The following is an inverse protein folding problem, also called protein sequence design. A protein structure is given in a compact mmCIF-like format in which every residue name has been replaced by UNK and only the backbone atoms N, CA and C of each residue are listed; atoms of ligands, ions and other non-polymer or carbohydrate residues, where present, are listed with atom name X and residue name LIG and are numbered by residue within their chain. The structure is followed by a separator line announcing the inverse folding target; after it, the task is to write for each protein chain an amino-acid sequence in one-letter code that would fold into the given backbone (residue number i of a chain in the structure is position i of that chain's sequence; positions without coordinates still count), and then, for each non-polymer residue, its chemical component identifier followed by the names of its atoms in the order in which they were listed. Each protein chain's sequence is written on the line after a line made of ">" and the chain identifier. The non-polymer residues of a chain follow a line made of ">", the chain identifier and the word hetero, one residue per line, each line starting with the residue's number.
data_IF_622713206255
#
_entry.id   IF_622713206255
#
_cell.length_a   1.000
_cell.length_b   1.000
_cell.length_c   1.000
_cell.angle_alpha   90.00
_cell.angle_beta   90.00
_cell.angle_gamma   90.00
#
_symmetry.space_group_name_H-M   'P 1'
#
loop_
_entity.id
_entity.type
_entity.pdbx_description
1 polymer ?
#
# COMPACT_ATOMS: atom_id res chain seq x y z
N UNK A 1 0.02 -12.86 10.01
CA UNK A 1 -1.12 -12.44 10.63
C UNK A 1 -1.50 -11.13 10.17
N UNK A 2 -2.87 -10.66 10.08
CA UNK A 2 -3.30 -9.04 9.94
C UNK A 2 -3.97 -8.73 11.23
N UNK A 3 -3.95 -9.20 12.23
CA UNK A 3 -4.56 -9.11 13.37
C UNK A 3 -3.46 -8.15 14.39
N UNK A 4 -2.40 -9.09 13.91
CA UNK A 4 -1.15 -8.64 15.04
C UNK A 4 -0.61 -6.86 14.01
N UNK A 5 -1.17 -6.73 13.00
CA UNK A 5 -0.56 -5.61 12.10
C UNK A 5 -1.29 -4.05 12.45
N UNK A 6 -2.39 -4.06 12.78
CA UNK A 6 -3.51 -3.35 13.05
C UNK A 6 -2.74 -3.09 14.81
N UNK A 7 -3.23 -4.27 16.11
CA UNK A 7 -2.85 -4.35 17.31
C UNK A 7 -1.30 -3.77 17.52
N UNK A 8 0.01 -3.97 16.55
CA UNK A 8 1.02 -3.43 16.38
C UNK A 8 0.98 -1.39 16.27
N UNK A 9 0.14 -1.26 15.14
CA UNK A 9 0.22 0.17 15.14
C UNK A 9 -0.49 0.68 16.17
N UNK A 10 -1.56 0.16 16.90
CA UNK A 10 -2.25 0.91 17.68
C UNK A 10 -1.59 0.69 19.40
N UNK A 11 -0.41 0.24 19.67
CA UNK A 11 0.18 0.03 20.71
C UNK A 11 1.72 1.23 20.26
N UNK A 12 1.96 1.19 19.14
CA UNK A 12 3.15 1.87 18.53
C UNK A 12 2.76 3.47 18.54
N UNK A 13 1.61 3.51 18.60
CA UNK A 13 0.88 4.77 18.38
C UNK A 13 0.69 5.40 20.39
N UNK A 14 0.02 4.80 20.70
CA UNK A 14 -0.30 4.62 22.13
C UNK A 14 1.17 4.73 23.18
N UNK A 15 2.04 4.74 22.55
CA UNK A 15 3.34 4.59 23.02
C UNK A 15 3.81 5.87 22.49
N UNK A 16 3.39 6.75 21.56
CA UNK A 16 4.00 8.07 20.54
C UNK A 16 4.80 7.62 19.65
N UNK A 17 4.68 5.98 19.63
CA UNK A 17 6.12 5.59 17.92
C UNK A 17 4.82 5.76 17.15
N UNK A 18 5.46 7.18 16.01
CA UNK A 18 4.53 6.96 14.86
C UNK A 18 5.33 5.72 13.65
N UNK A 19 4.64 5.17 12.79
CA UNK A 19 4.79 4.36 11.77
C UNK A 19 5.65 5.59 10.82
N UNK A 20 6.69 4.68 10.43
CA UNK A 20 7.92 4.96 9.03
C UNK A 20 7.85 4.57 8.13
N UNK A 21 8.31 4.61 6.81
CA UNK A 21 8.50 4.13 5.57
C UNK A 21 8.84 2.41 5.72
N UNK A 22 10.01 1.74 6.47
CA UNK A 22 9.92 0.61 7.11
C UNK A 22 8.81 0.11 7.89
N UNK A 23 8.20 0.71 8.58
CA UNK A 23 7.24 -0.09 9.09
C UNK A 23 5.85 -0.40 8.27
N UNK A 24 5.75 0.82 7.46
CA UNK A 24 4.76 0.51 6.21
C UNK A 24 4.82 -0.67 5.77
N UNK A 25 6.35 -0.68 4.88
CA UNK A 25 6.52 -1.95 4.23
C UNK A 25 6.23 -3.44 4.73
N UNK A 26 6.59 -3.19 5.60
CA UNK A 26 6.30 -4.76 6.63
C UNK A 26 4.81 -4.72 7.06
N UNK A 27 4.18 -4.07 7.29
CA UNK A 27 2.67 -4.36 7.15
C UNK A 27 2.12 -4.46 6.04
N UNK A 28 2.45 -3.75 4.48
CA UNK A 28 1.55 -3.99 3.66
C UNK A 28 2.13 -5.56 3.14
N UNK A 29 4.15 -5.73 3.18
CA UNK A 29 3.93 -7.20 2.87
C UNK A 29 3.36 -8.17 3.54
N UNK A 30 3.34 -7.72 4.94
CA UNK A 30 2.37 -8.80 5.59
C UNK A 30 0.94 -9.51 5.06
N UNK A 31 0.17 -8.16 4.63
CA UNK A 31 -1.06 -8.18 4.28
C UNK A 31 -0.86 -8.57 2.95
N UNK A 32 -0.23 -8.65 2.52
CA UNK A 32 -0.09 -9.28 0.72
C UNK A 32 0.76 -10.91 0.44
N UNK A 33 1.09 -11.16 1.82
CA UNK A 33 1.46 -12.43 2.30
C UNK A 33 0.27 -13.50 2.31
N UNK A 34 -0.32 -12.88 3.48
CA UNK A 34 -1.63 -13.39 3.63
C UNK A 34 -2.92 -13.31 2.38
N UNK A 35 -2.97 -13.20 1.74
CA UNK A 35 -3.71 -12.94 0.36
C UNK A 35 -4.74 -11.69 1.01
N UNK A 36 -4.84 -10.44 1.49
CA UNK A 36 -5.28 -9.69 2.23
C UNK A 36 -4.87 -8.27 1.87
N UNK A 37 -4.50 -8.52 0.37
CA UNK A 37 -3.91 -6.98 -0.17
C UNK A 37 -4.42 -5.58 -0.43
N UNK A 38 -6.40 -5.62 -0.51
CA UNK A 38 -6.84 -4.76 0.04
C UNK A 38 -6.92 -4.20 1.22
N UNK A 39 -7.01 -5.07 2.13
CA UNK A 39 -7.16 -4.54 3.39
C UNK A 39 -5.31 -3.66 3.55
N UNK A 40 -4.43 -4.31 2.94
CA UNK A 40 -3.13 -3.92 3.45
C UNK A 40 -2.94 -2.27 2.45
N UNK A 41 -3.49 -1.78 1.75
CA UNK A 41 -4.13 -1.11 0.53
C UNK A 41 -4.46 0.44 1.35
N UNK A 42 -5.85 -0.54 2.08
CA UNK A 42 -6.69 0.58 2.80
C UNK A 42 -6.13 1.29 4.16
N UNK A 43 -5.11 -0.14 4.45
CA UNK A 43 -4.51 0.75 6.17
C UNK A 43 -3.28 1.39 5.81
N UNK A 44 -2.57 1.42 4.54
CA UNK A 44 -1.71 2.74 4.16
C UNK A 44 -2.46 3.36 3.81
N UNK A 45 -3.69 3.78 2.95
CA UNK A 45 -4.12 5.16 3.03
C UNK A 45 -4.55 6.05 4.43
N UNK A 46 -4.94 4.98 5.16
CA UNK A 46 -5.63 5.46 6.61
C UNK A 46 -4.36 5.73 7.24
N UNK A 47 -2.94 5.55 7.16
CA UNK A 47 -1.30 5.24 7.77
C UNK A 47 -1.23 7.13 7.20
N UNK A 48 -1.25 6.75 5.79
CA UNK A 48 -1.23 8.42 5.15
C UNK A 48 -1.62 9.08 5.37
N UNK A 49 -2.96 9.26 5.92
CA UNK A 49 -4.18 10.59 6.09
C UNK A 49 -3.78 10.96 7.73
N UNK A 50 -3.50 9.80 8.37
CA UNK A 50 -2.90 10.29 9.34
C UNK A 50 -2.25 10.48 10.18
N UNK A 51 -0.94 10.25 9.82
CA UNK A 51 0.43 10.07 10.20
C UNK A 51 1.46 10.52 9.17
N UNK A 52 0.96 10.79 7.61
CA UNK A 52 1.84 10.96 6.64
C UNK A 52 2.69 9.92 6.30
N UNK A 53 3.03 8.95 7.50
CA UNK A 53 3.42 7.13 6.44
C UNK A 53 3.08 6.90 5.77
N UNK A 54 4.12 6.21 4.80
CA UNK A 54 3.76 5.56 3.60
C UNK A 54 4.64 4.56 3.53
N UNK A 55 4.28 3.50 2.48
CA UNK A 55 5.45 2.19 2.16
C UNK A 55 6.48 2.63 1.33
N UNK A 56 7.39 2.53 0.76
CA UNK A 56 8.43 2.61 -0.28
C UNK A 56 7.77 2.55 -1.50
N UNK A 57 8.21 3.36 -2.94
CA UNK A 57 7.77 3.06 -4.01
C UNK A 57 7.92 1.73 -4.14
N UNK A 58 9.12 1.14 -3.91
CA UNK A 58 9.51 0.10 -4.54
C UNK A 58 8.51 -1.14 -3.87
N UNK A 59 8.39 -1.25 -2.69
CA UNK A 59 6.92 -2.24 -2.12
C UNK A 59 5.94 -1.61 -2.46
N UNK A 60 5.42 -0.51 -2.59
CA UNK A 60 3.75 -0.77 -3.35
C UNK A 60 4.20 -0.98 -4.50
N UNK A 61 4.83 -0.90 -5.33
CA UNK A 61 4.72 -1.19 -7.10
C UNK A 61 5.04 -2.88 -6.82
N UNK A 62 5.55 -3.25 -5.93
CA UNK A 62 5.36 -5.03 -6.12
C UNK A 62 4.18 -5.10 -5.37
N UNK A 63 3.47 -4.42 -5.03
CA UNK A 63 2.17 -4.81 -4.76
C UNK A 63 0.94 -4.82 -5.72
N UNK A 64 1.29 -3.90 -6.68
CA UNK A 64 0.87 -3.66 -7.83
C UNK A 64 0.88 -4.81 -9.12
N UNK A 65 2.20 -4.69 -9.40
CA UNK A 65 2.71 -5.97 -10.06
C UNK A 65 2.38 -7.51 -9.64
N UNK A 66 2.06 -7.70 -7.83
CA UNK A 66 1.56 -9.02 -7.75
C UNK A 66 -0.05 -9.27 -7.74
N UNK A 67 -0.57 -8.02 -8.16
CA UNK A 67 -1.96 -8.41 -8.46
C UNK A 67 -2.17 -7.71 -9.54
N UNK A 68 -1.62 -7.70 -10.78
CA UNK A 68 -1.60 -8.08 -12.16
C UNK A 68 -1.30 -9.05 -12.33
N UNK A 69 -0.57 -9.97 -11.71
CA UNK A 69 -0.14 -11.20 -12.07
C UNK A 69 -0.86 -12.32 -11.80
N UNK A 70 -2.09 -11.61 -10.36
CA UNK A 70 -2.92 -12.75 -10.08
C UNK A 70 -4.12 -12.37 -11.00
N UNK A 71 -4.34 -11.57 -12.12
CA UNK A 71 -5.48 -10.81 -12.82
C UNK A 71 -6.19 -10.31 -11.98
N UNK A 72 -6.24 -9.49 -10.88
CA UNK A 72 -6.90 -8.58 -9.63
C UNK A 72 -6.89 -7.22 -10.48
N UNK A 73 -7.45 -7.15 -11.74
CA UNK A 73 -7.25 -5.55 -12.05
C UNK A 73 -8.15 -4.72 -11.31
N UNK A 74 -9.23 -4.90 -10.97
CA UNK A 74 -10.03 -3.94 -9.82
C UNK A 74 -8.96 -3.49 -9.07
N UNK A 75 -8.27 -4.72 -8.26
CA UNK A 75 -7.58 -4.47 -6.81
C UNK A 75 -6.38 -3.69 -7.44
N UNK A 76 -5.55 -3.98 -8.50
CA UNK A 76 -4.79 -3.17 -9.38
C UNK A 76 -5.24 -1.64 -9.37
N UNK A 77 -5.81 -1.34 -10.18
CA UNK A 77 -6.30 -0.31 -10.60
C UNK A 77 -6.82 0.75 -8.96
N UNK A 78 -7.21 0.10 -8.33
CA UNK A 78 -7.48 0.64 -6.67
C UNK A 78 -6.14 0.99 -6.13
N UNK A 79 -4.99 0.24 -6.31
CA UNK A 79 -3.90 0.23 -5.94
C UNK A 79 -3.08 1.52 -6.40
N UNK A 80 -3.21 1.68 -7.47
CA UNK A 80 -2.60 2.44 -8.46
C UNK A 80 -3.00 3.91 -8.09
N UNK A 81 -4.61 4.31 -8.29
CA UNK A 81 -5.06 5.28 -7.90
C UNK A 81 -4.52 5.66 -5.89
N UNK A 82 -4.37 4.79 -4.94
CA UNK A 82 -3.40 5.05 -3.99
C UNK A 82 -2.32 5.74 -4.01
N UNK A 83 -1.70 4.99 -5.04
CA UNK A 83 0.04 4.97 -5.23
C UNK A 83 -0.14 6.52 -5.66
N UNK A 84 -1.03 7.03 -7.03
CA UNK A 84 -1.27 8.66 -6.81
C UNK A 84 -1.11 9.78 -5.67
N UNK A 85 -1.97 9.00 -4.97
CA UNK A 85 -2.40 9.95 -3.82
C UNK A 85 -1.14 10.25 -3.03
N UNK A 86 -0.70 9.01 -2.89
CA UNK A 86 0.49 9.20 -1.58
C UNK A 86 1.57 9.86 -2.60
N UNK A 87 1.89 9.40 -4.11
CA UNK A 87 3.18 10.34 -4.56
C UNK A 87 2.62 11.08 -5.46
N UNK A 88 2.12 12.25 -5.90
CA UNK A 88 1.21 12.81 -6.60
C UNK A 88 2.17 13.69 -7.54
N UNK A 89 3.77 13.35 -7.56
CA UNK A 89 4.45 13.97 -8.29
C UNK A 89 5.35 12.90 -8.97
N UNK A 90 4.48 11.71 -8.54
CA UNK A 90 5.67 10.21 -9.29
C UNK A 90 4.57 9.60 -10.06
N UNK A 91 4.90 10.09 -11.88
CA UNK A 91 3.88 9.45 -12.81
C UNK A 91 4.28 8.18 -12.90
N UNK A 92 5.77 7.58 -13.41
CA UNK A 92 6.03 6.85 -13.73
C UNK A 92 5.03 5.45 -13.88
N UNK A 93 4.90 5.03 -12.38
CA UNK A 93 4.15 3.84 -12.14
C UNK A 93 2.26 4.11 -12.91
N UNK A 94 2.11 5.12 -12.92
CA UNK A 94 0.69 5.11 -13.28
C UNK A 94 1.09 5.47 -14.94
N UNK A 95 1.71 6.10 -15.20
CA UNK A 95 2.04 6.08 -17.21
C UNK A 95 2.17 4.29 -17.88
N UNK A 96 2.78 3.60 -16.82
CA UNK A 96 2.82 2.61 -17.18
C UNK A 96 1.49 1.49 -16.98
N UNK A 97 0.98 1.44 -15.68
CA UNK A 97 0.06 0.79 -15.93
C UNK A 97 -1.49 1.50 -16.57
N UNK A 98 -1.52 2.68 -17.21
CA UNK A 98 -1.92 2.84 -18.39
C UNK A 98 -1.70 2.14 -19.47
N UNK A 99 -0.47 2.35 -19.88
CA UNK A 99 -0.25 1.49 -21.56
C UNK A 99 -0.28 0.09 -21.42
N UNK A 100 -0.74 -0.87 -19.78
CA UNK A 100 -1.16 -2.26 -20.03
C UNK A 100 -2.85 -2.11 -19.61
N UNK A 101 -3.45 -0.99 -19.96
CA UNK A 101 -4.85 -0.90 -20.29
C UNK A 101 -5.54 -0.98 -18.81
N UNK A 102 -5.09 -0.17 -17.66
CA UNK A 102 -5.61 -0.33 -16.50
C UNK A 102 -5.97 1.25 -16.83
N UNK A 103 -7.30 1.51 -15.87
CA UNK A 103 -8.13 2.68 -15.88
C UNK A 103 -7.85 3.54 -14.61
N UNK A 104 -6.33 4.13 -14.68
CA UNK A 104 -5.91 4.76 -13.73
C UNK A 104 -5.59 6.45 -13.85
#
# INVERSE_FOLDING_TARGET
>A
DTIAAEDYLVRMTNAQIYPDETTMDIFLLAYMRNQRAGTGISMVQSCFNQYGARPTTGTFRAVVDSLLLQEDSLEAERAAFVYQQLWPNETTLVDELRSEGLNV
#
